data_IF_827406893511
#
_entry.id   IF_827406893511
#
_cell.length_a   1.000
_cell.length_b   1.000
_cell.length_c   1.000
_cell.angle_alpha   90.00
_cell.angle_beta   90.00
_cell.angle_gamma   90.00
#
_symmetry.space_group_name_H-M   'P 1'
#
loop_
_entity.id
_entity.type
_entity.pdbx_description
1 polymer ?
#
# COMPACT_ATOMS: atom_id res chain seq x y z
N UNK A 1 -73.41 -41.58 -20.25
CA UNK A 1 -72.22 -40.47 -21.13
C UNK A 1 -71.37 -39.97 -20.53
N UNK A 2 -70.15 -40.36 -21.45
CA UNK A 2 -68.64 -40.07 -21.28
C UNK A 2 -68.41 -38.29 -21.23
N UNK A 3 -68.29 -37.89 -20.42
CA UNK A 3 -67.27 -36.20 -20.09
C UNK A 3 -66.04 -36.46 -20.03
N UNK A 4 -65.40 -36.21 -21.74
CA UNK A 4 -64.00 -36.33 -21.78
C UNK A 4 -63.03 -34.98 -21.03
N UNK A 5 -62.18 -35.08 -20.57
CA UNK A 5 -61.43 -33.89 -19.64
C UNK A 5 -60.57 -33.58 -19.99
N UNK A 6 -60.44 -31.96 -20.46
CA UNK A 6 -60.04 -30.74 -21.04
C UNK A 6 -58.27 -30.77 -20.79
N UNK A 7 -57.53 -31.35 -21.83
CA UNK A 7 -56.22 -30.97 -21.52
C UNK A 7 -55.47 -29.04 -21.47
N UNK A 8 -55.58 -28.83 -20.92
CA UNK A 8 -54.72 -27.30 -20.86
C UNK A 8 -53.23 -27.78 -21.39
N UNK A 9 -52.58 -27.15 -22.49
CA UNK A 9 -51.65 -27.31 -22.71
C UNK A 9 -51.11 -25.72 -22.95
N UNK A 10 -50.27 -25.30 -21.45
CA UNK A 10 -49.56 -24.32 -21.35
C UNK A 10 -48.11 -24.06 -21.95
N UNK A 11 -48.17 -23.20 -23.16
CA UNK A 11 -46.85 -22.81 -23.99
C UNK A 11 -45.80 -22.39 -22.94
N UNK A 12 -44.77 -22.96 -23.14
CA UNK A 12 -44.06 -22.51 -22.00
C UNK A 12 -43.03 -21.12 -23.23
N UNK A 13 -42.62 -20.34 -23.33
CA UNK A 13 -41.70 -19.19 -24.43
C UNK A 13 -41.15 -19.83 -24.32
N UNK A 14 -39.69 -20.20 -25.18
CA UNK A 14 -38.75 -20.87 -25.21
C UNK A 14 -37.92 -19.14 -25.48
N UNK A 15 -37.41 -18.80 -24.26
CA UNK A 15 -36.72 -17.59 -24.15
C UNK A 15 -35.19 -18.13 -24.37
N UNK A 16 -34.72 -17.71 -25.93
CA UNK A 16 -33.10 -17.88 -26.47
C UNK A 16 -31.98 -17.16 -25.66
N UNK A 17 -31.67 -17.56 -24.24
CA UNK A 17 -30.64 -17.16 -23.70
C UNK A 17 -29.36 -16.48 -24.68
N UNK A 18 -29.20 -15.91 -25.09
CA UNK A 18 -27.92 -15.35 -26.29
C UNK A 18 -26.77 -15.42 -24.80
N UNK A 19 -25.57 -16.13 -25.11
CA UNK A 19 -24.71 -15.96 -24.54
C UNK A 19 -24.31 -14.81 -24.23
N UNK A 20 -23.64 -14.42 -22.86
CA UNK A 20 -23.08 -12.92 -23.16
C UNK A 20 -21.97 -12.42 -23.63
N UNK A 21 -21.79 -11.47 -24.62
CA UNK A 21 -20.66 -11.50 -25.38
C UNK A 21 -19.62 -11.38 -25.05
N UNK A 22 -18.73 -12.05 -24.71
CA UNK A 22 -17.12 -11.91 -24.17
C UNK A 22 -16.68 -10.36 -24.32
N UNK A 23 -16.90 -9.50 -23.82
CA UNK A 23 -15.95 -8.68 -23.68
C UNK A 23 -14.85 -8.78 -23.52
N UNK A 24 -14.06 -8.31 -25.12
CA UNK A 24 -12.64 -8.51 -24.92
C UNK A 24 -11.69 -7.36 -24.11
N UNK A 25 -10.86 -8.30 -23.20
CA UNK A 25 -10.09 -7.71 -22.18
C UNK A 25 -9.27 -6.83 -22.96
N UNK A 26 -9.36 -5.70 -23.06
CA UNK A 26 -8.25 -5.16 -23.63
C UNK A 26 -6.79 -4.86 -22.45
N UNK A 27 -5.90 -5.15 -23.13
CA UNK A 27 -4.37 -5.23 -22.29
C UNK A 27 -4.60 -3.96 -21.71
N UNK A 28 -4.24 -3.10 -20.87
CA UNK A 28 -4.24 -1.65 -21.03
C UNK A 28 -2.37 -1.65 -21.82
N UNK A 29 -2.30 -0.46 -22.13
CA UNK A 29 -1.13 -0.23 -23.09
C UNK A 29 -0.36 0.65 -22.11
N UNK A 30 1.11 0.01 -22.29
CA UNK A 30 2.34 0.41 -22.03
C UNK A 30 2.74 1.67 -22.62
N UNK A 31 3.23 2.98 -21.92
CA UNK A 31 3.40 3.90 -22.56
C UNK A 31 4.33 4.76 -21.67
N UNK A 32 5.49 5.43 -22.67
CA UNK A 32 6.68 5.96 -21.41
C UNK A 32 5.96 7.11 -20.54
N UNK A 33 7.11 7.38 -19.33
CA UNK A 33 6.59 7.93 -18.20
C UNK A 33 6.94 8.95 -18.64
N UNK A 34 6.96 10.10 -19.08
CA UNK A 34 7.63 11.58 -19.28
C UNK A 34 6.32 12.20 -18.96
N UNK A 35 7.08 13.60 -18.40
CA UNK A 35 5.76 14.60 -17.81
C UNK A 35 4.69 14.60 -18.86
N UNK A 36 4.50 14.94 -20.27
CA UNK A 36 3.83 15.11 -21.02
C UNK A 36 2.71 14.29 -21.13
N UNK A 37 3.17 12.81 -21.05
CA UNK A 37 1.95 11.70 -21.07
C UNK A 37 1.32 11.67 -19.52
N UNK A 38 2.36 11.56 -18.55
CA UNK A 38 2.33 11.56 -16.99
C UNK A 38 0.69 12.74 -16.85
N UNK A 39 1.22 13.97 -16.97
CA UNK A 39 0.27 15.32 -16.65
C UNK A 39 -1.14 15.04 -17.01
N UNK A 40 -1.20 14.62 -17.97
CA UNK A 40 -2.85 14.60 -18.65
C UNK A 40 -3.65 13.55 -17.79
N UNK A 41 -2.87 12.61 -17.57
CA UNK A 41 -3.41 11.44 -16.84
C UNK A 41 -3.82 11.39 -15.44
N UNK A 42 -2.53 11.80 -15.10
CA UNK A 42 -2.39 12.05 -13.26
C UNK A 42 -3.38 13.54 -13.07
N UNK A 43 -3.65 14.61 -13.72
CA UNK A 43 -4.11 15.71 -13.83
C UNK A 43 -4.05 16.34 -12.35
N UNK A 44 -2.38 16.07 -11.61
CA UNK A 44 -2.01 16.98 -10.61
C UNK A 44 -0.08 17.30 -11.36
N UNK A 45 0.28 18.70 -10.98
CA UNK A 45 1.74 19.07 -11.39
C UNK A 45 2.59 18.42 -10.27
N UNK A 46 1.90 18.68 -8.83
CA UNK A 46 2.61 18.06 -7.79
C UNK A 46 2.77 16.17 -8.03
N UNK A 47 2.04 15.37 -8.47
CA UNK A 47 1.96 14.39 -8.56
C UNK A 47 3.05 14.06 -9.68
N UNK A 48 3.29 14.55 -10.75
CA UNK A 48 4.36 14.72 -11.88
C UNK A 48 5.73 15.18 -10.99
N UNK A 49 5.58 16.38 -10.24
CA UNK A 49 6.84 16.64 -9.54
C UNK A 49 7.37 15.91 -8.37
N UNK A 50 6.77 14.68 -8.18
CA UNK A 50 7.57 13.87 -7.21
C UNK A 50 7.87 12.39 -7.90
N UNK A 51 7.88 12.54 -9.35
CA UNK A 51 8.60 11.46 -10.21
C UNK A 51 9.78 11.76 -10.63
N UNK A 52 11.02 11.56 -10.06
CA UNK A 52 12.38 11.98 -10.58
C UNK A 52 13.08 10.91 -11.50
N UNK A 53 13.86 11.32 -12.07
CA UNK A 53 14.36 10.84 -13.38
C UNK A 53 13.94 10.72 -14.83
N UNK A 54 14.45 10.36 -15.95
CA UNK A 54 13.64 10.51 -17.27
C UNK A 54 13.41 8.64 -17.41
N UNK A 55 12.86 8.63 -18.58
CA UNK A 55 12.22 7.54 -19.50
C UNK A 55 11.06 7.11 -17.91
N UNK A 56 11.18 5.69 -18.20
CA UNK A 56 10.42 4.64 -17.31
C UNK A 56 8.82 4.17 -18.34
N UNK A 57 8.01 3.57 -17.63
CA UNK A 57 6.91 3.03 -18.36
C UNK A 57 5.61 3.48 -17.06
N UNK A 58 4.57 3.52 -18.00
CA UNK A 58 3.55 4.06 -17.31
C UNK A 58 2.47 3.09 -18.00
N UNK A 59 1.84 2.57 -17.09
CA UNK A 59 0.62 1.89 -17.85
C UNK A 59 -0.73 2.23 -16.57
N UNK A 60 -2.30 2.59 -17.50
CA UNK A 60 -3.86 2.78 -16.91
C UNK A 60 -4.61 1.99 -16.88
N UNK A 61 -4.72 1.67 -16.33
CA UNK A 61 -6.34 0.61 -16.05
C UNK A 61 -7.65 1.59 -14.82
N UNK A 62 -8.37 1.68 -15.48
CA UNK A 62 -9.59 2.42 -15.31
C UNK A 62 -8.86 4.10 -14.48
N UNK A 63 -9.24 4.01 -13.43
CA UNK A 63 -8.43 5.11 -12.38
C UNK A 63 -7.30 4.91 -12.07
N UNK A 64 -6.64 3.83 -12.22
CA UNK A 64 -5.14 3.42 -11.65
C UNK A 64 -4.05 3.47 -12.33
N UNK A 65 -3.20 4.38 -12.60
CA UNK A 65 -2.02 4.64 -12.70
C UNK A 65 -0.77 4.22 -12.41
N UNK A 66 0.00 2.93 -12.96
CA UNK A 66 1.20 2.52 -12.48
C UNK A 66 2.53 3.16 -13.24
N UNK A 67 3.12 3.54 -12.52
CA UNK A 67 4.33 4.31 -13.45
C UNK A 67 5.74 3.07 -13.00
N UNK A 68 6.34 3.03 -13.42
CA UNK A 68 7.92 2.28 -13.12
C UNK A 68 9.33 2.92 -14.08
N UNK A 69 10.46 2.72 -13.32
CA UNK A 69 11.89 3.13 -13.77
C UNK A 69 11.52 4.64 -13.49
N UNK A 70 10.98 5.07 -12.09
CA UNK A 70 11.20 6.56 -11.80
C UNK A 70 11.32 6.15 -10.54
N UNK A 71 12.35 7.08 -9.81
CA UNK A 71 12.18 7.48 -8.53
C UNK A 71 11.14 7.99 -8.01
N UNK A 72 10.70 8.14 -6.38
CA UNK A 72 9.74 9.12 -5.97
C UNK A 72 10.36 9.84 -4.82
N UNK A 73 9.82 10.99 -5.36
CA UNK A 73 10.59 12.37 -4.28
C UNK A 73 9.76 12.83 -3.08
N UNK A 74 10.25 12.28 -1.65
CA UNK A 74 9.36 12.91 -0.33
C UNK A 74 9.85 14.18 -0.33
N UNK A 75 9.44 15.03 0.71
CA UNK A 75 9.81 16.42 1.00
C UNK A 75 11.11 16.04 1.76
N UNK A 76 11.87 15.00 2.46
CA UNK A 76 12.96 15.23 2.62
C UNK A 76 13.72 13.89 2.48
N UNK A 77 13.62 13.00 1.35
CA UNK A 77 13.99 11.72 0.60
C UNK A 77 13.59 11.05 -0.79
N UNK A 78 14.55 10.62 -1.08
CA UNK A 78 13.88 10.33 -2.73
C UNK A 78 14.13 8.90 -2.48
N UNK A 79 12.87 8.16 -2.88
CA UNK A 79 12.99 6.37 -2.72
C UNK A 79 13.09 6.30 -4.02
N UNK A 80 13.56 5.14 -4.32
CA UNK A 80 14.38 4.09 -5.39
C UNK A 80 13.04 3.53 -5.75
N UNK A 81 12.11 3.64 -6.24
CA UNK A 81 10.82 3.13 -6.30
C UNK A 81 11.09 2.51 -7.26
N UNK A 82 10.30 0.61 -7.39
CA UNK A 82 10.21 -0.45 -8.16
C UNK A 82 8.56 0.35 -8.98
N UNK A 83 7.67 0.15 -8.15
CA UNK A 83 6.90 0.73 -8.86
C UNK A 83 5.98 2.24 -7.84
N UNK A 84 5.17 3.14 -8.33
CA UNK A 84 4.53 4.23 -7.79
C UNK A 84 3.13 4.13 -8.61
N UNK A 85 1.85 4.01 -7.73
CA UNK A 85 0.65 3.99 -8.00
C UNK A 85 -0.41 5.15 -7.98
N UNK A 86 -0.82 5.83 -8.39
CA UNK A 86 -1.83 6.68 -8.40
C UNK A 86 -3.33 5.78 -8.48
N UNK A 87 -4.16 6.06 -7.49
CA UNK A 87 -5.74 5.38 -7.50
C UNK A 87 -6.58 6.86 -7.45
N UNK A 88 -7.13 7.50 -8.83
CA UNK A 88 -7.87 8.61 -8.47
C UNK A 88 -8.98 8.56 -7.80
N UNK A 89 -9.71 7.18 -8.44
CA UNK A 89 -10.81 7.04 -7.55
C UNK A 89 -10.85 6.85 -5.62
N UNK A 90 -9.54 6.72 -5.25
CA UNK A 90 -9.55 6.81 -3.75
C UNK A 90 -8.67 7.84 -3.07
N UNK A 91 -8.61 8.98 -4.51
CA UNK A 91 -7.55 9.96 -3.43
C UNK A 91 -8.60 10.63 -2.58
N UNK A 92 -7.99 11.34 -1.39
CA UNK A 92 -9.03 12.08 -0.77
C UNK A 92 -9.54 13.39 -0.91
N UNK A 93 -10.65 13.87 -0.84
CA UNK A 93 -11.32 14.88 -1.08
C UNK A 93 -10.56 16.09 -1.01
N UNK A 94 -10.94 17.10 -1.69
CA UNK A 94 -10.39 18.63 -0.47
C UNK A 94 -8.56 19.07 -0.68
N UNK A 95 -8.77 19.86 -0.62
CA UNK A 95 -7.26 20.73 -0.18
C UNK A 95 -6.51 19.94 0.74
N UNK A 96 -4.84 19.91 0.60
CA UNK A 96 -4.12 19.27 1.33
C UNK A 96 -3.14 18.60 0.89
N UNK A 97 -2.12 17.83 2.11
CA UNK A 97 -1.06 18.20 1.43
C UNK A 97 -1.08 16.77 0.41
N UNK A 98 -1.85 15.84 0.35
CA UNK A 98 -2.23 14.65 0.18
C UNK A 98 -2.36 14.62 -1.51
N UNK A 99 -2.54 15.56 -2.20
CA UNK A 99 -2.63 15.96 -3.70
C UNK A 99 -1.09 15.89 -4.57
N UNK A 100 -0.28 15.28 -3.93
CA UNK A 100 0.87 15.15 -5.20
C UNK A 100 1.53 14.13 -4.52
N UNK A 101 1.10 13.36 -3.65
CA UNK A 101 1.63 12.18 -2.94
C UNK A 101 0.78 11.43 -3.82
N UNK A 102 1.92 9.67 -3.70
CA UNK A 102 1.09 8.16 -4.55
C UNK A 102 0.49 7.69 -3.75
N UNK A 103 -0.29 6.93 -4.01
CA UNK A 103 -1.16 6.09 -3.76
C UNK A 103 -0.72 4.62 -2.80
N UNK A 104 0.38 4.22 -3.74
CA UNK A 104 1.20 3.09 -3.45
C UNK A 104 2.85 3.60 -3.99
N UNK A 105 3.67 2.88 -3.08
CA UNK A 105 5.40 2.94 -3.26
C UNK A 105 5.81 2.28 -2.99
N UNK A 106 6.52 1.38 -3.68
CA UNK A 106 7.08 -0.16 -3.38
C UNK A 106 9.05 0.25 -3.54
N UNK A 107 9.28 -0.22 -2.82
CA UNK A 107 10.96 -0.28 -2.90
C UNK A 107 11.68 -1.28 -2.25
N UNK A 108 12.77 -1.90 -2.63
CA UNK A 108 13.98 -2.21 -1.83
C UNK A 108 14.35 -1.22 -0.89
N UNK A 109 14.29 -1.11 0.85
CA UNK A 109 15.42 -0.29 0.88
C UNK A 109 16.78 -0.78 0.90
N UNK A 110 17.99 -0.29 0.31
CA UNK A 110 19.08 -0.70 0.60
C UNK A 110 20.22 -1.02 1.89
N UNK A 111 19.61 -0.12 2.81
CA UNK A 111 20.04 -0.35 4.01
C UNK A 111 19.80 -1.73 4.41
N UNK A 112 19.10 -2.04 4.90
CA UNK A 112 18.44 -3.28 5.29
C UNK A 112 18.39 -4.23 4.60
N UNK A 113 18.04 -4.13 3.64
CA UNK A 113 18.14 -5.51 1.90
C UNK A 113 16.31 -5.90 1.96
N UNK A 114 15.38 -5.07 2.73
CA UNK A 114 13.84 -5.48 2.96
C UNK A 114 13.42 -4.43 1.86
N UNK A 115 12.16 -5.38 1.20
CA UNK A 115 11.09 -4.54 0.78
C UNK A 115 9.95 -3.87 0.90
N UNK A 116 9.61 -2.75 0.78
CA UNK A 116 8.94 -1.99 2.01
C UNK A 116 8.24 -1.25 1.19
N UNK A 117 7.13 -0.83 1.49
CA UNK A 117 5.97 -0.34 0.93
C UNK A 117 5.14 0.96 1.45
N UNK A 118 5.13 1.82 0.58
CA UNK A 118 3.60 2.59 1.38
C UNK A 118 2.55 2.90 0.60
N UNK A 119 1.49 3.07 1.34
CA UNK A 119 0.42 2.57 0.91
C UNK A 119 -0.92 3.53 1.08
N UNK A 120 -1.71 3.76 0.95
CA UNK A 120 -2.84 4.97 1.26
C UNK A 120 -3.82 4.09 1.51
N UNK A 121 -4.54 4.29 2.57
CA UNK A 121 -6.16 3.92 3.05
C UNK A 121 -7.08 4.69 1.80
N UNK A 122 -7.98 3.42 1.40
CA UNK A 122 -8.84 3.77 0.51
C UNK A 122 -10.37 4.50 0.69
N UNK A 123 -10.77 4.31 2.40
CA UNK A 123 -11.51 4.89 2.79
C UNK A 123 -11.48 6.28 3.38
N UNK A 124 -10.61 5.87 4.32
CA UNK A 124 -10.05 7.40 5.32
C UNK A 124 -8.99 8.22 4.56
N UNK A 125 -7.91 7.55 3.50
CA UNK A 125 -7.39 8.18 3.09
C UNK A 125 -5.60 8.30 3.65
N UNK A 126 -5.19 8.06 5.20
CA UNK A 126 -4.35 7.83 5.43
C UNK A 126 -2.94 7.67 5.04
N UNK A 127 -2.29 7.28 5.26
CA UNK A 127 -0.79 6.42 4.95
C UNK A 127 -0.18 5.52 5.58
N UNK A 128 0.33 4.41 5.22
CA UNK A 128 0.70 3.33 6.12
C UNK A 128 1.55 2.94 5.63
N UNK A 129 3.10 2.52 6.43
CA UNK A 129 4.44 1.91 6.32
C UNK A 129 4.51 0.24 6.30
N UNK A 130 4.48 -0.21 5.65
CA UNK A 130 4.86 -1.82 5.80
C UNK A 130 6.07 -2.31 5.06
N UNK A 131 6.98 -3.24 5.95
CA UNK A 131 8.10 -3.70 5.75
C UNK A 131 7.95 -5.52 5.66
N UNK A 132 8.86 -6.00 4.56
CA UNK A 132 8.57 -7.43 4.26
C UNK A 132 9.52 -8.52 4.77
N UNK A 133 10.07 -9.45 5.48
CA UNK A 133 11.13 -9.96 6.22
C UNK A 133 10.79 -11.10 5.24
N UNK A 134 12.46 -12.22 5.57
CA UNK A 134 12.15 -13.25 4.66
C UNK A 134 11.77 -14.54 5.56
N UNK A 135 12.09 -15.60 5.54
CA UNK A 135 11.30 -16.89 6.60
C UNK A 135 12.09 -17.28 7.40
N UNK A 136 13.42 -16.90 7.33
CA UNK A 136 14.36 -17.40 8.54
C UNK A 136 15.02 -16.16 9.40
N UNK A 137 14.22 -14.79 9.43
CA UNK A 137 14.35 -13.90 10.66
C UNK A 137 13.35 -14.11 11.41
N UNK A 138 13.83 -14.62 12.73
CA UNK A 138 13.19 -14.50 14.30
C UNK A 138 11.61 -14.23 14.43
N UNK A 139 11.42 -13.52 13.61
CA UNK A 139 9.62 -13.40 14.39
C UNK A 139 9.34 -13.01 12.09
N UNK A 140 9.43 -14.03 11.78
CA UNK A 140 8.80 -14.50 11.01
C UNK A 140 7.85 -15.05 11.48
N UNK A 141 6.07 -14.92 10.70
CA UNK A 141 5.43 -15.92 11.19
C UNK A 141 4.49 -15.15 12.09
N UNK A 142 5.02 -14.26 13.44
CA UNK A 142 4.52 -13.92 14.44
C UNK A 142 3.31 -12.82 13.96
N UNK A 143 1.94 -12.73 14.52
CA UNK A 143 1.32 -11.34 14.42
C UNK A 143 1.93 -10.27 15.30
N UNK A 144 1.62 -9.35 14.82
CA UNK A 144 1.98 -8.32 15.10
C UNK A 144 1.48 -7.67 16.88
N UNK A 145 0.65 -8.39 16.78
CA UNK A 145 -0.03 -8.27 18.68
C UNK A 145 0.95 -9.28 19.36
N UNK A 146 1.02 -10.16 18.88
CA UNK A 146 2.09 -10.98 19.73
C UNK A 146 3.82 -11.13 19.52
N UNK A 147 3.99 -9.82 19.13
CA UNK A 147 5.64 -8.90 19.18
C UNK A 147 5.87 -8.64 20.75
N UNK A 148 6.52 -8.67 21.46
CA UNK A 148 6.73 -8.73 22.64
C UNK A 148 7.49 -7.46 22.71
N UNK A 149 6.51 -6.05 23.86
CA UNK A 149 7.66 -4.56 23.96
C UNK A 149 8.85 -4.47 23.96
N UNK A 150 8.79 -5.95 24.59
CA UNK A 150 10.69 -5.93 25.34
C UNK A 150 11.67 -6.12 23.97
N UNK A 151 10.69 -6.66 22.77
CA UNK A 151 11.86 -6.48 21.71
C UNK A 151 12.35 -5.17 21.10
N UNK A 152 11.74 -4.45 21.47
CA UNK A 152 12.10 -3.27 21.58
C UNK A 152 11.68 -2.42 20.23
N UNK A 153 10.71 -2.69 19.57
CA UNK A 153 10.47 -2.43 17.91
C UNK A 153 9.32 -1.51 18.23
N UNK A 154 10.05 0.16 17.75
CA UNK A 154 9.52 1.59 18.02
C UNK A 154 9.04 2.05 16.11
N UNK A 155 7.93 2.23 16.40
CA UNK A 155 6.98 2.75 15.00
C UNK A 155 5.54 3.47 15.76
N UNK A 156 5.10 4.48 14.51
CA UNK A 156 4.55 5.29 14.56
C UNK A 156 3.23 4.48 15.53
N UNK A 157 2.79 4.76 16.70
CA UNK A 157 1.59 4.02 17.22
C UNK A 157 2.10 2.61 17.39
N UNK A 158 3.18 1.83 16.86
CA UNK A 158 3.45 0.92 17.15
C UNK A 158 3.27 -0.19 15.86
N UNK A 159 3.20 -1.38 15.81
CA UNK A 159 2.64 -2.10 15.27
C UNK A 159 1.45 -2.95 14.60
N UNK A 160 1.03 -2.27 13.88
CA UNK A 160 -1.04 -2.99 13.78
C UNK A 160 -0.95 -3.64 12.38
N UNK A 161 -0.28 -4.35 11.45
CA UNK A 161 -0.15 -5.20 10.29
C UNK A 161 0.55 -6.10 10.44
N UNK A 162 0.56 -7.50 10.17
CA UNK A 162 1.38 -9.18 10.14
C UNK A 162 0.27 -9.35 9.18
N UNK A 163 1.08 -9.79 8.20
CA UNK A 163 0.65 -11.33 7.34
C UNK A 163 1.53 -11.70 6.70
N UNK A 164 1.64 -13.08 5.68
CA UNK A 164 2.18 -13.39 4.59
C UNK A 164 1.75 -12.82 3.52
N UNK A 165 2.91 -12.33 2.75
CA UNK A 165 2.67 -11.92 1.21
C UNK A 165 1.59 -12.53 0.68
N UNK A 166 0.71 -11.26 0.43
CA UNK A 166 -0.80 -11.83 -0.29
C UNK A 166 -0.49 -12.17 -1.99
N UNK A 167 0.43 -13.23 -1.76
CA UNK A 167 0.87 -13.53 -3.45
C UNK A 167 -0.51 -14.34 -4.65
N UNK A 168 -1.03 -13.87 -5.29
CA UNK A 168 -2.09 -14.94 -6.32
C UNK A 168 -2.34 -14.09 -7.47
N UNK A 169 -3.02 -14.79 -8.23
CA UNK A 169 -3.09 -14.12 -9.38
C UNK A 169 -4.10 -13.21 -9.76
N UNK A 170 -3.30 -11.76 -10.11
CA UNK A 170 -4.15 -10.50 -10.67
C UNK A 170 -5.39 -10.83 -11.65
N UNK A 171 -6.49 -11.06 -11.78
CA UNK A 171 -7.34 -10.85 -12.48
C UNK A 171 -7.03 -10.23 -13.74
N UNK A 172 -6.87 -10.08 -15.12
CA UNK A 172 -6.30 -9.51 -16.07
C UNK A 172 -7.47 -8.81 -16.56
N UNK A 173 -8.45 -8.21 -15.99
CA UNK A 173 -9.43 -7.50 -16.18
C UNK A 173 -9.38 -6.25 -15.44
N UNK A 174 -8.87 -6.63 -14.25
CA UNK A 174 -8.36 -5.63 -12.73
C UNK A 174 -7.21 -5.57 -12.19
N UNK A 175 -6.34 -5.67 -13.35
CA UNK A 175 -4.59 -6.30 -12.30
C UNK A 175 -4.48 -4.86 -11.75
N UNK A 176 -4.02 -3.79 -12.02
CA UNK A 176 -3.76 -2.51 -11.36
C UNK A 176 -4.83 -2.49 -10.27
N UNK A 177 -5.72 -2.51 -10.15
CA UNK A 177 -7.03 -2.32 -9.46
C UNK A 177 -6.66 -3.34 -8.20
N UNK A 178 -6.06 -4.26 -8.53
CA UNK A 178 -5.66 -5.32 -7.27
C UNK A 178 -4.44 -4.78 -6.59
N UNK A 179 -3.43 -4.76 -7.19
CA UNK A 179 -2.03 -4.41 -7.51
C UNK A 179 -1.76 -3.13 -6.23
N UNK A 180 -2.63 -1.72 -6.96
CA UNK A 180 -2.11 -0.67 -5.78
C UNK A 180 -2.82 -1.17 -4.36
N UNK A 181 -3.36 -2.27 -3.87
CA UNK A 181 -3.62 -2.59 -2.34
C UNK A 181 -2.88 -3.46 -1.98
N UNK A 182 -2.28 -4.05 -3.00
CA UNK A 182 -1.63 -5.45 -1.87
C UNK A 182 -0.46 -4.98 -1.37
N UNK A 183 -0.19 -5.77 -0.27
CA UNK A 183 0.66 -5.67 0.59
C UNK A 183 1.60 -7.04 0.37
N UNK A 184 2.27 -6.88 -0.95
CA UNK A 184 3.13 -7.99 -1.42
C UNK A 184 4.58 -7.40 -2.08
N UNK A 185 5.69 -8.27 -2.62
CA UNK A 185 6.94 -7.63 -3.49
C UNK A 185 6.46 -7.46 -4.87
N UNK A 186 6.84 -6.33 -5.73
CA UNK A 186 7.07 -6.06 -6.90
C UNK A 186 7.96 -6.68 -7.51
N UNK A 187 7.59 -7.78 -8.66
CA UNK A 187 8.23 -8.24 -9.58
C UNK A 187 9.02 -7.37 -10.80
N UNK A 188 10.20 -6.32 -10.41
CA UNK A 188 11.01 -5.65 -11.15
C UNK A 188 11.28 -6.71 -12.18
N UNK A 189 10.65 -6.01 -13.15
CA UNK A 189 11.40 -6.84 -14.98
C UNK A 189 12.20 -6.02 -16.02
N UNK A 190 13.72 -6.57 -15.93
CA UNK A 190 14.06 -7.33 -15.80
C UNK A 190 13.97 -7.37 -14.31
N UNK A 191 14.43 -8.91 -13.20
CA UNK A 191 14.68 -9.00 -12.41
C UNK A 191 16.33 -8.43 -11.93
N UNK A 192 16.45 -7.55 -11.29
CA UNK A 192 17.09 -7.29 -10.87
C UNK A 192 18.61 -8.57 -9.86
N UNK A 193 19.33 -8.59 -10.63
CA UNK A 193 19.80 -10.14 -10.48
C UNK A 193 21.32 -9.48 -9.33
N UNK A 194 20.44 -8.80 -7.54
CA UNK A 194 21.56 -8.95 -7.01
C UNK A 194 22.32 -10.45 -5.93
N UNK A 195 23.61 -9.93 -6.62
CA UNK A 195 24.32 -11.25 -5.67
C UNK A 195 23.92 -11.86 -4.23
N UNK A 196 23.35 -12.45 -4.03
CA UNK A 196 22.95 -12.85 -2.69
C UNK A 196 24.56 -13.02 -1.95
N UNK A 197 25.15 -12.65 -0.91
CA UNK A 197 26.57 -12.81 -0.14
C UNK A 197 25.70 -14.40 0.80
N UNK A 198 25.14 -14.74 1.17
CA UNK A 198 24.46 -16.55 1.48
C UNK A 198 23.52 -16.70 1.22
N UNK A 199 23.48 -18.02 0.83
CA UNK A 199 21.68 -19.05 0.19
C UNK A 199 20.90 -18.40 0.90
N UNK A 200 20.97 -18.02 2.27
CA UNK A 200 19.83 -17.59 3.23
C UNK A 200 19.28 -16.38 2.59
N UNK A 201 20.38 -15.51 2.17
CA UNK A 201 19.43 -13.72 2.07
C UNK A 201 18.28 -13.77 1.12
N UNK A 202 17.65 -12.95 1.83
CA UNK A 202 16.28 -11.90 1.17
C UNK A 202 16.20 -12.12 0.02
N UNK A 203 15.36 -12.40 -1.28
CA UNK A 203 15.49 -12.29 -2.87
C UNK A 203 14.56 -11.43 -2.64
N UNK A 204 14.49 -10.47 -3.73
CA UNK A 204 13.56 -9.48 -4.06
C UNK A 204 12.91 -10.38 -4.92
N UNK A 205 11.54 -10.03 -4.59
CA UNK A 205 10.30 -11.22 -4.50
C UNK A 205 9.82 -12.32 -4.14
N UNK A 206 10.71 -12.66 -2.72
CA UNK A 206 10.06 -13.73 -2.14
C UNK A 206 8.49 -13.68 -1.68
N UNK A 207 8.07 -14.83 -2.17
CA UNK A 207 6.54 -15.14 -1.80
C UNK A 207 6.50 -15.38 -0.84
N UNK A 208 7.40 -15.90 0.05
CA UNK A 208 7.13 -16.17 1.57
C UNK A 208 7.62 -15.23 2.83
N UNK A 209 8.18 -14.20 2.37
CA UNK A 209 7.77 -12.57 2.80
C UNK A 209 6.62 -12.52 3.81
N UNK A 210 7.03 -12.34 4.79
CA UNK A 210 6.14 -11.41 6.17
C UNK A 210 6.23 -10.20 6.05
N UNK A 211 4.84 -9.99 6.12
CA UNK A 211 5.31 -8.25 6.34
C UNK A 211 4.62 -7.70 7.63
N UNK A 212 5.22 -6.78 8.17
CA UNK A 212 4.92 -5.68 9.47
C UNK A 212 4.48 -4.83 8.68
N UNK A 213 3.63 -3.79 9.42
CA UNK A 213 3.07 -2.55 9.54
C UNK A 213 2.38 -1.61 10.34
N UNK A 214 2.28 -0.72 9.91
CA UNK A 214 1.89 0.64 10.79
C UNK A 214 1.03 1.47 9.95
N UNK A 215 -0.45 1.77 10.77
CA UNK A 215 -0.91 3.32 10.28
C UNK A 215 -1.18 4.30 10.45
N UNK A 216 -1.40 5.19 9.77
CA UNK A 216 -1.73 6.76 10.54
C UNK A 216 -2.47 7.56 10.84
N UNK A 217 -3.52 7.00 11.41
CA UNK A 217 -5.24 6.96 11.70
C UNK A 217 -5.10 7.06 13.23
N UNK A 218 -3.95 7.00 13.97
CA UNK A 218 -4.07 6.70 15.74
C UNK A 218 -4.30 8.27 16.21
N UNK A 219 -4.63 8.67 17.38
CA UNK A 219 -5.01 9.82 18.57
C UNK A 219 -3.98 10.79 17.67
N UNK A 220 -3.98 11.86 17.61
CA UNK A 220 -3.63 12.96 17.12
C UNK A 220 -3.39 12.95 15.40
N UNK A 221 -3.41 12.26 14.65
CA UNK A 221 -2.98 11.99 13.07
C UNK A 221 -4.47 13.07 12.45
N UNK A 222 -4.05 13.26 11.72
CA UNK A 222 -5.23 14.24 10.91
C UNK A 222 -5.37 13.26 9.48
N UNK A 223 -6.97 12.56 9.57
CA UNK A 223 -7.19 11.46 8.67
C UNK A 223 -7.98 11.95 7.81
N UNK A 224 -7.39 12.89 5.87
CA UNK A 224 -8.07 13.33 5.20
C UNK A 224 -9.90 13.06 5.23
N UNK A 225 -9.86 11.31 5.28
CA UNK A 225 -11.58 11.17 5.00
C UNK A 225 -12.24 11.16 5.87
N UNK A 226 -11.75 11.44 7.36
CA UNK A 226 -12.67 11.95 8.20
C UNK A 226 -13.46 13.03 8.48
N UNK A 227 -14.86 13.04 8.13
CA UNK A 227 -15.62 13.82 7.91
C UNK A 227 -15.76 14.97 10.03
N UNK A 228 -15.12 15.96 9.66
CA UNK A 228 -14.98 16.55 10.89
C UNK A 228 -16.30 16.52 12.02
N UNK A 229 -16.34 15.09 12.65
CA UNK A 229 -17.26 14.29 14.15
C UNK A 229 -17.04 15.45 14.87
N UNK A 230 -17.78 16.49 14.89
CA UNK A 230 -18.20 17.31 15.64
C UNK A 230 -17.02 18.70 15.37
N UNK A 231 -18.22 20.20 14.77
CA UNK A 231 -18.07 21.31 15.33
C UNK A 231 -18.64 21.75 16.86
N UNK A 232 -18.31 20.47 17.15
CA UNK A 232 -18.95 20.48 19.21
C UNK A 232 -18.35 19.79 20.13
N UNK A 233 -16.82 18.70 19.84
CA UNK A 233 -15.96 19.22 20.76
C UNK A 233 -14.70 20.13 20.89
N UNK A 234 -15.00 21.18 21.69
CA UNK A 234 -14.09 22.46 21.77
C UNK A 234 -12.38 21.39 22.53
N UNK A 235 -12.09 20.98 21.31
CA UNK A 235 -10.68 20.34 21.50
C UNK A 235 -10.04 21.03 20.22
N UNK A 236 -9.93 22.48 20.48
CA UNK A 236 -9.34 23.17 19.81
C UNK A 236 -7.79 23.71 20.01
N UNK A 237 -7.46 22.97 21.09
CA UNK A 237 -6.17 22.86 21.65
C UNK A 237 -5.32 21.48 21.42
N UNK A 238 -5.54 20.88 20.45
CA UNK A 238 -4.42 19.42 19.67
C UNK A 238 -4.43 19.82 18.32
N UNK A 239 -3.66 20.59 17.58
CA UNK A 239 -3.47 20.66 16.09
C UNK A 239 -3.16 19.13 15.86
N UNK A 240 -4.25 18.51 15.05
CA UNK A 240 -3.84 17.07 14.14
C UNK A 240 -2.72 17.45 12.96
N UNK A 241 -2.00 16.34 13.06
CA UNK A 241 -1.26 16.17 12.40
C UNK A 241 -1.22 15.45 10.78
N UNK A 242 -1.49 15.91 9.86
CA UNK A 242 -1.23 14.90 8.76
C UNK A 242 0.20 13.96 8.64
N UNK A 243 0.29 12.95 8.29
CA UNK A 243 1.21 11.81 8.43
C UNK A 243 1.56 12.14 6.97
N UNK A 244 2.51 12.79 6.53
CA UNK A 244 2.85 12.88 4.31
C UNK A 244 3.21 11.49 4.34
N UNK A 245 3.48 11.59 2.95
CA UNK A 245 4.87 10.68 2.80
C UNK A 245 6.20 10.61 3.11
N UNK A 246 6.43 12.16 3.53
CA UNK A 246 7.94 11.57 4.16
C UNK A 246 7.98 11.30 5.36
N UNK A 247 7.32 11.47 6.15
CA UNK A 247 6.83 11.16 7.40
C UNK A 247 6.65 9.21 7.41
N UNK A 248 5.94 8.98 6.19
CA UNK A 248 5.65 7.70 6.21
C UNK A 248 6.70 6.36 6.22
N UNK A 249 7.61 7.24 4.86
CA UNK A 249 8.69 6.71 4.79
C UNK A 249 9.74 6.51 5.29
N UNK A 250 9.56 7.40 6.07
CA UNK A 250 10.97 7.46 7.30
C UNK A 250 10.63 6.55 7.98
N UNK A 251 9.29 6.29 8.50
CA UNK A 251 9.04 5.45 9.74
C UNK A 251 8.96 3.65 8.83
N UNK A 252 8.52 4.14 7.95
CA UNK A 252 9.38 2.67 7.02
C UNK A 252 10.35 1.90 6.89
N UNK A 253 11.80 3.02 6.59
CA UNK A 253 12.71 2.51 6.90
C UNK A 253 13.73 2.45 8.00
N UNK A 254 12.89 3.49 9.05
CA UNK A 254 13.23 2.89 10.45
C UNK A 254 12.57 1.63 10.65
N UNK A 255 11.98 1.21 10.60
CA UNK A 255 11.18 -0.02 10.97
C UNK A 255 12.51 -1.52 10.35
N UNK A 256 12.41 -1.02 8.73
CA UNK A 256 13.14 -1.85 8.54
C UNK A 256 14.32 -2.27 9.02
N UNK A 257 15.31 -0.73 9.57
CA UNK A 257 16.65 -1.23 10.14
C UNK A 257 16.82 -1.51 11.77
N UNK A 258 15.39 -1.62 11.94
CA UNK A 258 15.33 -2.38 13.51
C UNK A 258 15.01 -3.63 13.46
N UNK A 259 13.87 -4.42 12.36
CA UNK A 259 13.87 -5.81 11.94
C UNK A 259 15.11 -6.65 11.16
N UNK A 260 15.92 -5.58 11.09
CA UNK A 260 16.93 -5.46 10.19
C UNK A 260 18.19 -6.04 11.34
N UNK A 261 18.44 -5.24 12.49
CA UNK A 261 18.81 -5.55 13.61
C UNK A 261 18.61 -6.90 14.57
N UNK A 262 17.21 -7.10 15.08
CA UNK A 262 17.09 -7.97 15.21
C UNK A 262 17.58 -9.56 14.43
N UNK A 263 17.09 -9.43 13.41
CA UNK A 263 17.58 -10.60 12.70
C UNK A 263 19.22 -10.67 12.73
N UNK A 264 19.96 -9.94 12.66
CA UNK A 264 21.43 -9.52 12.68
C UNK A 264 21.77 -10.28 14.47
N UNK A 265 20.94 -10.45 15.51
CA UNK A 265 20.84 -10.07 16.42
C UNK A 265 21.61 -8.81 16.91
N UNK A 266 21.95 -8.14 16.76
CA UNK A 266 22.48 -6.57 16.81
C UNK A 266 21.25 -5.82 17.69
N UNK A 267 21.38 -4.77 18.46
CA UNK A 267 21.46 -3.86 19.06
C UNK A 267 20.59 -2.78 17.93
N UNK A 268 18.81 -2.95 18.88
CA UNK A 268 17.83 -2.03 18.05
C UNK A 268 18.68 -0.19 17.83
N UNK A 269 18.52 -0.06 16.49
CA UNK A 269 18.84 1.26 16.38
C UNK A 269 17.80 2.04 16.94
N UNK A 270 17.83 3.67 17.59
CA UNK A 270 16.87 4.21 17.70
C UNK A 270 15.73 5.05 16.77
N UNK A 271 14.89 4.81 16.69
CA UNK A 271 13.92 5.41 15.87
C UNK A 271 14.48 7.32 15.81
N UNK A 272 14.45 7.80 14.68
CA UNK A 272 14.41 9.09 14.09
C UNK A 272 13.70 10.14 14.33
N UNK A 273 13.35 11.09 15.07
CA UNK A 273 12.29 12.28 14.42
C UNK A 273 12.07 12.18 15.88
N UNK A 274 10.25 13.26 16.23
CA UNK A 274 9.88 13.28 17.17
C UNK A 274 9.25 12.11 17.59
N UNK A 275 9.05 12.01 19.22
CA UNK A 275 8.25 10.77 19.57
C UNK A 275 6.43 10.88 18.80
N UNK A 276 6.24 9.39 18.93
CA UNK A 276 4.90 9.22 18.80
C UNK A 276 3.51 10.31 19.26
N UNK A 277 3.16 11.56 18.91
CA UNK A 277 2.31 12.07 19.72
C UNK A 277 0.94 11.30 19.84
N UNK A 278 0.99 10.96 21.19
CA UNK A 278 -0.05 9.76 21.77
C UNK A 278 0.24 8.52 22.21
N UNK A 279 1.39 8.33 22.43
CA UNK A 279 1.72 6.95 23.32
C UNK A 279 2.17 7.14 24.60
N UNK A 280 1.19 7.18 25.67
CA UNK A 280 1.68 6.83 26.85
C UNK A 280 2.11 5.36 27.40
N UNK A 281 3.18 5.19 27.43
CA UNK A 281 3.52 3.83 27.41
C UNK A 281 2.55 3.03 28.65
N UNK A 282 2.02 3.81 28.97
CA UNK A 282 1.53 3.17 30.57
C UNK A 282 -0.31 2.75 29.57
N UNK A 283 -0.77 3.23 28.84
CA UNK A 283 -1.84 3.61 28.44
C UNK A 283 -2.98 2.21 26.89
N UNK A 284 -2.32 1.30 27.86
CA UNK A 284 -2.98 -0.23 26.88
C UNK A 284 -4.40 0.50 26.01
N UNK A 285 -4.68 -0.17 24.69
CA UNK A 285 -5.56 -0.38 24.47
C UNK A 285 -6.97 -0.13 25.42
N UNK A 286 -7.49 0.77 25.61
CA UNK A 286 -9.29 0.86 25.99
C UNK A 286 -10.12 0.91 24.69
N UNK A 287 -11.04 0.37 23.92
CA UNK A 287 -11.85 0.57 23.33
C UNK A 287 -12.82 1.20 23.99
N UNK A 288 -13.58 2.49 23.67
CA UNK A 288 -14.82 3.24 24.40
C UNK A 288 -15.81 3.41 23.23
#
# INVERSE_FOLDING_TARGET
MAKKPSTSTALVPAGGRKPPAKRKVATPAVLPATSDTLLPILRSELAVAKLIGSGGEMMGEDDVVRVTGRAYATDTYIVPADEVFYDRASQPKGEGRWLGEADKVSWRDDASGYDCIMLRDRHLGFLSGYVGIPQDHPLWGWDHDAVPPDIGIEVHGGLTYSRLCEHGPSPAARYLATEVRRICHVRVAPPRFEPLKHATDHRVGDPHAWWFGFRCDHAYDLVPGDAPRSARSSSSELARTYRDDAYVVRETVALAAQLRAIADGGAIPPRDGPPPIGLDPRRRGGRG
#
